data_IF_027557818203
#
_entry.id   IF_027557818203
#
_cell.length_a   1.000
_cell.length_b   1.000
_cell.length_c   1.000
_cell.angle_alpha   90.00
_cell.angle_beta   90.00
_cell.angle_gamma   90.00
#
_symmetry.space_group_name_H-M   'P 1'
#
loop_
_entity.id
_entity.type
_entity.pdbx_description
1 polymer ?
#
# COMPACT_ATOMS: atom_id res chain seq x y z
N UNK A 1 -3.77 -15.02 -1.83
CA UNK A 1 -3.44 -13.30 -2.39
C UNK A 1 -2.58 -13.43 -3.18
N UNK A 2 -1.43 -13.51 -3.14
CA UNK A 2 0.07 -13.77 -3.67
C UNK A 2 -0.40 -14.16 -4.84
N UNK A 3 -0.70 -15.37 -5.51
CA UNK A 3 -1.02 -15.95 -6.78
C UNK A 3 -2.71 -14.78 -7.32
N UNK A 4 -3.24 -14.48 -6.60
CA UNK A 4 -4.27 -13.35 -7.28
C UNK A 4 -4.17 -12.41 -7.84
N UNK A 5 -2.67 -11.76 -7.19
CA UNK A 5 -2.04 -10.51 -7.16
C UNK A 5 -1.10 -10.22 -8.51
N UNK A 6 -0.57 -11.53 -8.95
CA UNK A 6 0.08 -12.24 -9.63
C UNK A 6 -0.83 -12.62 -10.43
N UNK A 7 -2.29 -13.20 -11.05
CA UNK A 7 -3.18 -13.56 -12.17
C UNK A 7 -3.49 -11.91 -12.71
N UNK A 8 -3.91 -10.98 -11.54
CA UNK A 8 -4.53 -9.92 -12.14
C UNK A 8 -3.35 -9.17 -12.95
N UNK A 9 -2.25 -9.54 -12.90
CA UNK A 9 -0.79 -8.42 -12.87
C UNK A 9 -0.39 -9.29 -14.44
N UNK A 10 -0.74 -10.66 -14.40
CA UNK A 10 -0.27 -11.14 -15.69
C UNK A 10 -0.98 -11.01 -17.16
N UNK A 11 -2.08 -10.91 -16.69
CA UNK A 11 -2.89 -10.27 -17.94
C UNK A 11 -2.60 -9.09 -18.57
N UNK A 12 -1.96 -7.88 -17.40
CA UNK A 12 -2.01 -6.57 -18.09
C UNK A 12 -0.36 -6.67 -19.13
N UNK A 13 0.40 -7.69 -19.21
CA UNK A 13 1.60 -8.17 -20.30
C UNK A 13 1.38 -8.46 -21.68
N UNK A 14 -0.27 -8.71 -21.74
CA UNK A 14 -0.77 -9.05 -23.42
C UNK A 14 -1.22 -8.17 -24.31
N UNK A 15 -1.07 -6.78 -24.29
CA UNK A 15 -1.85 -5.52 -24.73
C UNK A 15 -0.66 -5.14 -25.24
N UNK A 16 0.02 -4.65 -26.87
CA UNK A 16 0.63 -3.60 -27.50
C UNK A 16 -0.70 -2.55 -27.38
N UNK A 17 -1.76 -2.43 -26.34
CA UNK A 17 -3.20 -0.90 -26.95
C UNK A 17 -3.53 -0.77 -26.21
N UNK A 18 -3.09 -0.77 -24.87
CA UNK A 18 -3.81 -0.45 -23.23
C UNK A 18 -3.07 0.20 -22.07
N UNK A 19 -2.01 0.91 -22.38
CA UNK A 19 -1.69 2.37 -21.36
C UNK A 19 -3.02 2.88 -21.13
N UNK A 20 -4.37 2.27 -21.11
CA UNK A 20 -5.16 3.04 -20.80
C UNK A 20 -6.68 3.09 -19.73
N UNK A 21 -6.19 2.04 -19.06
CA UNK A 21 -6.64 2.15 -17.77
C UNK A 21 -6.53 1.78 -16.27
N UNK A 22 -6.47 3.65 -16.00
CA UNK A 22 -5.68 3.23 -14.52
C UNK A 22 -6.98 3.09 -13.33
N UNK A 23 -6.21 1.95 -12.66
CA UNK A 23 -7.00 1.51 -11.53
C UNK A 23 -6.28 1.68 -10.09
N UNK A 24 -7.95 1.76 -9.25
CA UNK A 24 -7.42 2.27 -7.78
C UNK A 24 -7.76 0.72 -6.97
N UNK A 25 -6.66 0.48 -6.16
CA UNK A 25 -6.83 -0.86 -5.40
C UNK A 25 -7.26 0.06 -4.48
N UNK A 26 -8.26 0.37 -3.86
CA UNK A 26 -8.76 0.51 -2.65
C UNK A 26 -8.75 -0.42 -1.22
N UNK A 27 -8.29 -0.46 -0.21
CA UNK A 27 -8.07 -1.23 0.90
C UNK A 27 -9.05 -0.80 2.01
N UNK A 28 -10.03 -1.30 2.69
CA UNK A 28 -9.99 -0.88 3.96
C UNK A 28 -9.71 -1.49 4.76
N UNK A 29 -8.99 -1.10 6.20
CA UNK A 29 -8.47 -1.91 7.01
C UNK A 29 -7.53 -2.89 6.92
N UNK A 30 -6.55 -2.20 5.78
CA UNK A 30 -5.55 -3.13 5.43
C UNK A 30 -4.70 -3.87 5.67
N UNK A 31 -4.36 -3.56 7.16
CA UNK A 31 -3.79 -4.32 8.30
C UNK A 31 -4.26 -6.00 8.47
N UNK A 32 -5.55 -5.83 8.49
CA UNK A 32 -6.39 -7.07 8.46
C UNK A 32 -6.07 -8.23 7.37
N UNK A 33 -5.60 -8.07 6.15
CA UNK A 33 -5.18 -8.38 5.59
C UNK A 33 -3.70 -9.65 5.56
N UNK A 34 -3.01 -9.06 6.88
CA UNK A 34 -1.84 -9.58 7.21
C UNK A 34 -0.61 -9.04 6.43
N UNK A 35 0.53 -9.62 6.34
CA UNK A 35 1.58 -9.38 5.85
C UNK A 35 1.34 -9.70 4.27
N UNK A 36 1.00 -8.87 3.14
CA UNK A 36 1.19 -9.19 2.06
C UNK A 36 2.70 -8.90 1.43
N UNK A 37 3.30 -9.53 1.23
CA UNK A 37 4.80 -9.78 0.81
C UNK A 37 5.12 -9.20 -0.97
N UNK A 38 4.15 -9.17 -1.17
CA UNK A 38 4.14 -8.29 -2.78
C UNK A 38 3.92 -6.91 -2.28
N UNK A 39 3.86 -6.21 -1.10
CA UNK A 39 2.87 -4.68 -1.00
C UNK A 39 4.40 -4.48 -0.93
N UNK A 40 5.37 -4.87 0.06
CA UNK A 40 6.98 -4.65 0.16
C UNK A 40 7.88 -4.17 -0.61
N UNK A 41 7.64 -5.19 -2.04
CA UNK A 41 8.20 -4.61 -3.36
C UNK A 41 7.70 -4.47 -4.29
N UNK A 42 6.43 -4.66 -4.46
CA UNK A 42 5.76 -4.71 -6.03
C UNK A 42 4.88 -2.94 -5.88
N UNK A 43 4.56 -2.45 -4.34
CA UNK A 43 3.63 -0.65 -4.52
C UNK A 43 4.84 0.16 -5.58
N UNK A 44 6.02 0.25 -5.82
CA UNK A 44 6.70 1.06 -6.42
C UNK A 44 6.31 0.28 -8.06
N UNK A 45 6.10 -1.00 -8.88
CA UNK A 45 5.96 -1.62 -9.53
C UNK A 45 4.67 -1.46 -10.09
N UNK A 46 3.49 -1.35 -9.28
CA UNK A 46 2.13 -1.33 -10.02
C UNK A 46 1.87 -0.19 -10.28
N UNK A 47 2.78 1.21 -9.94
CA UNK A 47 2.61 2.60 -10.71
C UNK A 47 2.61 2.43 -11.97
N UNK A 48 3.86 1.32 -12.32
CA UNK A 48 4.02 1.48 -14.09
C UNK A 48 3.44 0.32 -14.45
N UNK A 49 2.33 0.14 -14.07
CA UNK A 49 1.16 -1.36 -14.41
C UNK A 49 -0.62 -0.22 -15.05
N UNK A 50 -0.03 1.19 -14.09
CA UNK A 50 -1.36 1.86 -14.08
C UNK A 50 -2.49 1.72 -12.82
N UNK A 51 -1.76 0.90 -11.57
CA UNK A 51 -2.41 0.65 -10.54
C UNK A 51 -1.86 1.28 -9.85
N UNK A 52 -2.73 2.54 -9.23
CA UNK A 52 -2.49 2.78 -7.81
C UNK A 52 -3.29 2.25 -6.30
N UNK A 53 -2.73 2.27 -5.36
CA UNK A 53 -3.18 2.16 -4.27
C UNK A 53 -3.98 2.54 -3.10
N UNK A 54 -4.65 2.56 -2.48
CA UNK A 54 -5.20 3.28 -1.57
C UNK A 54 -5.22 2.83 -0.10
N UNK A 55 -4.34 2.65 0.77
CA UNK A 55 -4.35 1.99 1.53
C UNK A 55 -4.92 2.62 3.05
N UNK A 56 -6.16 1.91 4.04
CA UNK A 56 -6.61 2.54 5.09
C UNK A 56 -5.97 2.07 6.26
N UNK A 57 -5.70 2.48 7.16
CA UNK A 57 -5.63 1.52 8.63
C UNK A 57 -5.94 2.45 9.34
N UNK A 58 -6.45 2.47 10.71
CA UNK A 58 -7.01 2.25 11.91
C UNK A 58 -5.41 2.93 13.22
N UNK A 59 -4.83 2.31 12.76
CA UNK A 59 -3.76 2.57 13.26
C UNK A 59 -2.09 2.30 12.43
N UNK A 60 -1.05 2.99 13.05
CA UNK A 60 0.33 2.87 12.71
C UNK A 60 0.84 1.43 13.66
N UNK A 61 0.32 0.99 14.53
CA UNK A 61 0.67 -0.16 15.18
C UNK A 61 0.54 -1.22 14.87
N UNK A 62 -0.94 -1.39 14.19
CA UNK A 62 -1.55 -2.29 13.08
C UNK A 62 -0.46 -2.52 12.04
N UNK A 63 -0.01 -1.73 11.56
CA UNK A 63 0.58 -1.79 9.85
C UNK A 63 2.51 -2.54 10.43
N UNK A 64 2.97 -1.82 11.67
CA UNK A 64 4.15 -2.31 12.69
C UNK A 64 3.75 -3.86 13.05
N UNK A 65 2.63 -4.56 13.44
CA UNK A 65 2.78 -5.31 13.76
C UNK A 65 2.19 -6.62 12.30
N UNK A 66 1.85 -6.07 11.62
CA UNK A 66 1.92 -6.98 10.05
C UNK A 66 2.65 -6.41 9.17
N UNK A 67 3.79 -5.66 9.25
CA UNK A 67 4.59 -5.43 8.10
C UNK A 67 6.32 -5.55 9.10
N UNK A 68 6.16 -5.83 10.50
CA UNK A 68 7.81 -4.96 10.87
C UNK A 68 7.84 -3.37 11.00
N UNK A 69 8.66 -3.18 12.31
CA UNK A 69 8.45 -1.67 12.64
C UNK A 69 9.46 -1.00 10.82
N UNK A 70 10.41 -1.95 10.90
CA UNK A 70 11.10 -1.15 8.99
C UNK A 70 10.44 -1.44 8.22
N UNK A 71 8.58 -1.38 8.26
CA UNK A 71 8.41 -1.36 6.72
C UNK A 71 8.45 -0.69 6.04
N UNK A 72 7.97 -0.71 4.40
CA UNK A 72 8.01 0.31 3.49
C UNK A 72 7.07 0.87 3.03
N UNK A 73 5.92 0.48 3.78
CA UNK A 73 4.54 0.63 3.13
C UNK A 73 4.53 1.90 3.38
N UNK A 74 4.31 3.06 4.34
CA UNK A 74 4.54 4.18 4.36
C UNK A 74 5.63 4.64 3.39
N UNK A 75 6.84 4.83 3.37
CA UNK A 75 7.90 5.08 2.65
C UNK A 75 6.92 5.24 0.85
N UNK A 76 6.60 4.02 0.45
CA UNK A 76 6.16 3.87 -0.72
C UNK A 76 5.09 4.90 -1.10
N UNK A 77 3.64 4.95 0.08
CA UNK A 77 2.93 6.16 -0.28
C UNK A 77 3.51 7.48 -0.09
N UNK A 78 2.96 7.94 -1.49
CA UNK A 78 3.27 9.41 -2.00
C UNK A 78 2.40 10.16 -1.35
N UNK A 79 1.49 9.79 -0.99
CA UNK A 79 0.03 10.76 -0.68
C UNK A 79 -0.19 10.13 1.09
N UNK A 80 0.11 10.77 2.60
CA UNK A 80 -0.42 10.08 3.57
C UNK A 80 -1.21 11.10 3.80
N UNK A 81 -2.48 10.38 4.13
CA UNK A 81 -3.67 11.34 4.89
C UNK A 81 -3.79 11.24 6.62
N UNK A 82 -3.60 11.61 7.57
CA UNK A 82 -3.23 11.70 8.87
C UNK A 82 -4.65 12.30 9.56
N UNK A 83 -5.49 11.95 10.24
CA UNK A 83 -6.55 12.29 11.06
C UNK A 83 -6.61 12.14 12.36
N UNK A 84 -6.66 13.04 13.29
CA UNK A 84 -6.74 12.97 14.34
C UNK A 84 -5.81 12.04 15.83
N UNK A 85 -4.25 12.28 15.23
CA UNK A 85 -3.15 11.77 16.14
C UNK A 85 -3.22 12.22 17.33
N UNK A 86 -4.44 10.92 17.89
CA UNK A 86 -4.94 10.71 19.18
C UNK A 86 -3.94 10.57 20.01
N UNK A 87 -2.90 10.36 19.69
CA UNK A 87 -1.23 9.47 20.49
C UNK A 87 -0.17 10.24 20.12
N UNK A 88 0.76 10.79 21.19
CA UNK A 88 2.10 11.18 20.81
C UNK A 88 2.75 10.36 20.33
N UNK A 89 3.04 9.29 20.20
CA UNK A 89 3.56 8.52 19.29
C UNK A 89 3.56 8.52 17.71
N UNK A 90 1.78 8.17 17.92
CA UNK A 90 1.71 8.09 16.27
C UNK A 90 1.87 9.25 15.70
N UNK A 91 1.69 10.61 16.74
CA UNK A 91 2.04 11.50 15.93
C UNK A 91 3.25 12.27 15.89
N UNK A 92 4.02 11.81 16.78
CA UNK A 92 5.59 11.91 16.27
C UNK A 92 6.13 11.05 14.72
N UNK A 93 5.91 10.03 15.06
CA UNK A 93 6.04 8.86 13.63
C UNK A 93 5.56 9.64 12.44
N UNK A 94 4.19 10.41 12.38
CA UNK A 94 3.34 10.75 11.25
C UNK A 94 4.64 12.03 11.17
N UNK A 95 5.17 12.95 12.26
CA UNK A 95 5.74 14.03 11.97
C UNK A 95 6.98 13.55 11.27
N UNK A 96 7.66 12.80 11.61
CA UNK A 96 9.18 12.08 11.38
C UNK A 96 8.99 11.61 10.07
N UNK A 97 7.87 11.50 9.33
CA UNK A 97 7.06 10.88 8.24
C UNK A 97 6.92 11.66 7.35
N UNK A 98 6.80 13.09 7.31
CA UNK A 98 6.26 14.23 6.54
C UNK A 98 7.68 15.28 6.51
#
# INVERSE_FOLDING_TARGET
LNQIGRRLTETLETGKGKRSRQLLMMLDEFPALGRLDFFESALAFMAGYGIRAYLIAQSLNQIGKAYGDNNAILDNCHVRIAFAANDERTAKRISDAL
#
